data_IF_641269786180
#
_entry.id   IF_641269786180
#
_cell.length_a   1.000
_cell.length_b   1.000
_cell.length_c   1.000
_cell.angle_alpha   90.00
_cell.angle_beta   90.00
_cell.angle_gamma   90.00
#
_symmetry.space_group_name_H-M   'P 1'
#
loop_
_entity.id
_entity.type
_entity.pdbx_description
1 polymer ?
#
# COMPACT_ATOMS: atom_id res chain seq x y z
N UNK A 1 21.15 -17.27 -8.46
CA UNK A 1 21.78 -17.59 -7.16
C UNK A 1 20.63 -18.26 -6.33
N UNK A 2 20.71 -19.96 -6.88
CA UNK A 2 19.82 -20.69 -5.63
C UNK A 2 19.48 -20.49 -3.97
N UNK A 3 18.68 -19.81 -3.77
CA UNK A 3 18.67 -19.25 -2.30
C UNK A 3 18.59 -20.60 -1.55
N UNK A 4 19.86 -20.10 -0.20
CA UNK A 4 19.49 -21.17 0.53
C UNK A 4 18.39 -21.09 1.75
N UNK A 5 18.46 -22.44 2.73
CA UNK A 5 17.32 -22.67 3.37
C UNK A 5 16.86 -21.30 4.19
N UNK A 6 17.72 -20.63 5.06
CA UNK A 6 17.69 -19.40 5.95
C UNK A 6 17.15 -18.00 4.62
N UNK A 7 17.23 -18.07 3.37
CA UNK A 7 16.69 -16.90 2.77
C UNK A 7 15.13 -17.14 2.40
N UNK A 8 15.35 -18.61 2.01
CA UNK A 8 13.72 -19.08 1.54
C UNK A 8 12.58 -18.85 2.64
N UNK A 9 13.43 -19.06 4.14
CA UNK A 9 12.63 -18.72 5.20
C UNK A 9 12.27 -17.21 5.31
N UNK A 10 13.49 -16.33 5.18
CA UNK A 10 12.97 -15.14 5.39
C UNK A 10 12.24 -14.12 4.56
N UNK A 11 12.41 -14.88 2.97
CA UNK A 11 11.70 -14.17 1.91
C UNK A 11 10.44 -14.69 2.28
N UNK A 12 9.93 -16.00 2.88
CA UNK A 12 8.66 -16.64 3.21
C UNK A 12 7.62 -15.37 4.22
N UNK A 13 8.34 -15.18 5.47
CA UNK A 13 8.24 -14.42 6.37
C UNK A 13 7.72 -13.05 5.98
N UNK A 14 9.12 -12.66 4.57
CA UNK A 14 8.69 -10.95 4.44
C UNK A 14 7.54 -11.16 3.35
N UNK A 15 6.94 -11.66 2.90
CA UNK A 15 6.08 -12.04 2.09
C UNK A 15 5.15 -12.09 2.45
N UNK A 16 4.93 -12.26 3.68
CA UNK A 16 3.61 -12.69 4.51
C UNK A 16 3.56 -11.31 5.44
N UNK A 17 4.42 -10.57 6.05
CA UNK A 17 4.39 -9.49 6.10
C UNK A 17 3.72 -8.04 5.39
N UNK A 18 4.28 -8.39 4.01
CA UNK A 18 4.14 -7.76 2.96
C UNK A 18 2.43 -7.81 2.35
N UNK A 19 2.17 -8.90 2.77
CA UNK A 19 0.36 -9.32 2.65
C UNK A 19 -0.44 -8.41 3.56
N UNK A 20 0.19 -8.39 4.91
CA UNK A 20 -0.48 -7.64 6.20
C UNK A 20 -0.24 -6.14 5.81
N UNK A 21 0.33 -5.30 4.95
CA UNK A 21 0.30 -4.10 5.02
C UNK A 21 -0.34 -3.83 3.56
N UNK A 22 -0.67 -4.53 2.35
CA UNK A 22 -1.34 -4.65 1.26
C UNK A 22 -2.97 -4.99 1.70
N UNK A 23 -3.20 -5.51 2.83
CA UNK A 23 -4.36 -6.03 3.50
C UNK A 23 -4.60 -4.42 3.84
N UNK A 24 -3.79 -3.37 4.94
CA UNK A 24 -4.40 -2.12 5.44
C UNK A 24 -4.64 -1.30 4.36
N UNK A 25 -3.79 -1.03 2.87
CA UNK A 25 -3.96 -0.76 1.61
C UNK A 25 -5.86 -1.16 1.47
N UNK A 26 -5.74 -1.96 1.28
CA UNK A 26 -7.30 -2.83 1.06
C UNK A 26 -8.03 -1.98 2.14
N UNK A 27 -7.85 -1.86 2.94
CA UNK A 27 -8.83 -1.45 3.85
C UNK A 27 -9.08 0.30 3.61
N UNK A 28 -8.46 1.05 3.44
CA UNK A 28 -8.55 2.50 3.04
C UNK A 28 -9.14 2.27 2.05
N UNK A 29 -8.74 1.93 0.54
CA UNK A 29 -9.29 1.78 -0.34
C UNK A 29 -11.25 1.30 -0.30
N UNK A 30 -11.49 0.53 0.71
CA UNK A 30 -12.65 -0.05 0.91
C UNK A 30 -12.93 1.33 1.50
N UNK A 31 -12.93 1.89 2.30
CA UNK A 31 -13.38 3.24 3.06
C UNK A 31 -13.41 4.17 2.43
N UNK A 32 -12.94 4.55 1.67
CA UNK A 32 -12.70 5.55 0.35
C UNK A 32 -13.96 5.51 -0.49
N UNK A 33 -14.06 4.05 -1.02
CA UNK A 33 -15.25 3.35 -1.41
C UNK A 33 -16.61 3.05 -1.07
N UNK A 34 -16.59 3.37 0.30
CA UNK A 34 -17.97 3.94 0.86
C UNK A 34 -18.28 5.14 1.38
N UNK A 35 -17.72 5.57 1.42
CA UNK A 35 -17.50 7.08 1.92
C UNK A 35 -18.70 7.75 1.07
N UNK A 36 -19.89 9.08 1.96
CA UNK A 36 -20.78 9.59 1.45
C UNK A 36 -20.07 10.91 1.60
N UNK A 37 -19.78 11.96 0.48
CA UNK A 37 -19.45 12.95 0.78
C UNK A 37 -20.84 14.02 1.56
N UNK A 38 -22.38 13.61 1.24
CA UNK A 38 -23.56 14.15 1.91
C UNK A 38 -23.86 13.96 3.40
N UNK A 39 -23.08 12.75 3.72
CA UNK A 39 -23.31 12.04 5.31
C UNK A 39 -22.11 11.85 6.02
N UNK A 40 -21.17 11.94 5.80
CA UNK A 40 -19.99 11.35 6.04
C UNK A 40 -19.05 12.69 5.98
N UNK A 41 -18.00 12.85 7.64
CA UNK A 41 -17.60 14.15 7.54
C UNK A 41 -16.40 13.99 6.67
N UNK A 42 -16.09 15.23 5.83
CA UNK A 42 -14.27 14.71 5.27
C UNK A 42 -13.43 14.58 5.97
N UNK A 43 -13.62 15.78 7.67
CA UNK A 43 -12.30 15.12 8.28
C UNK A 43 -11.97 13.71 8.37
N UNK A 44 -12.86 13.32 8.25
CA UNK A 44 -12.78 11.99 8.42
C UNK A 44 -11.43 11.13 7.00
N UNK A 45 -11.43 12.00 5.96
CA UNK A 45 -10.14 11.17 4.78
C UNK A 45 -9.24 11.68 5.06
N UNK A 46 -9.24 13.05 5.93
CA UNK A 46 -8.24 13.57 5.97
C UNK A 46 -7.13 12.44 7.28
N UNK A 47 -8.01 12.47 7.55
CA UNK A 47 -7.07 11.36 9.22
C UNK A 47 -7.25 10.20 8.29
N UNK A 48 -7.61 9.34 7.49
CA UNK A 48 -7.25 8.48 7.11
C UNK A 48 -5.95 8.56 5.61
N UNK A 49 -6.33 9.44 5.15
CA UNK A 49 -5.04 10.08 4.29
C UNK A 49 -3.36 10.27 5.41
N UNK A 50 -3.57 11.00 6.29
CA UNK A 50 -2.44 10.66 7.25
C UNK A 50 -1.70 9.37 7.06
N UNK A 51 -2.37 8.28 7.02
CA UNK A 51 -1.76 6.61 7.56
C UNK A 51 -1.43 6.37 6.16
N UNK A 52 -1.08 7.18 4.96
CA UNK A 52 -0.91 6.52 3.64
C UNK A 52 0.60 6.35 3.78
N UNK A 53 1.35 7.34 3.83
CA UNK A 53 2.64 7.48 3.91
C UNK A 53 3.58 6.56 4.78
N UNK A 54 2.41 6.44 6.04
CA UNK A 54 3.21 5.03 6.72
C UNK A 54 3.10 3.97 6.15
N UNK A 55 2.11 3.55 5.46
CA UNK A 55 1.37 2.15 5.11
C UNK A 55 2.62 2.03 4.06
N UNK A 56 2.50 3.22 3.13
CA UNK A 56 3.59 3.03 1.84
C UNK A 56 5.27 2.78 2.38
N UNK A 57 5.53 3.67 3.86
CA UNK A 57 6.99 3.55 4.13
C UNK A 57 7.18 1.77 4.35
N UNK A 58 6.37 1.18 5.03
CA UNK A 58 6.36 -0.01 5.68
C UNK A 58 6.56 -1.34 4.40
N UNK A 59 5.40 -1.08 3.66
CA UNK A 59 5.47 -1.64 2.06
C UNK A 59 7.07 -1.39 1.30
N UNK A 60 7.67 -0.07 1.52
CA UNK A 60 9.01 -0.32 0.94
C UNK A 60 10.10 -0.65 1.57
N UNK A 61 10.05 -0.54 2.55
CA UNK A 61 10.95 -1.33 3.59
C UNK A 61 10.72 -2.92 3.58
N UNK A 62 10.30 -2.93 3.27
CA UNK A 62 9.98 -5.15 3.45
C UNK A 62 9.94 -5.07 2.23
N UNK A 63 9.69 -4.12 0.73
CA UNK A 63 9.73 -4.72 -0.98
C UNK A 63 11.13 -4.71 -0.80
N UNK A 64 12.27 -3.78 0.00
CA UNK A 64 13.18 -3.27 -0.86
C UNK A 64 14.36 -4.65 -0.14
N UNK A 65 13.74 -5.08 1.01
CA UNK A 65 14.54 -6.60 1.69
C UNK A 65 14.29 -7.61 0.86
N UNK A 66 12.83 -7.82 0.38
CA UNK A 66 12.70 -8.68 -0.57
C UNK A 66 13.60 -8.68 -1.85
N UNK A 67 13.82 -7.56 -2.72
CA UNK A 67 14.26 -7.13 -3.57
C UNK A 67 16.01 -7.32 -3.80
N UNK A 68 16.32 -7.53 -2.37
CA UNK A 68 17.89 -7.65 -2.02
C UNK A 68 18.21 -8.72 -2.05
N UNK A 69 17.07 -9.78 -1.80
CA UNK A 69 17.76 -11.56 -1.35
C UNK A 69 17.03 -12.26 -2.90
N UNK A 70 16.14 -12.08 -3.11
CA UNK A 70 15.17 -12.39 -4.38
C UNK A 70 15.58 -12.06 -5.39
N UNK A 71 16.91 -12.07 -5.85
CA UNK A 71 17.28 -11.41 -7.35
C UNK A 71 17.00 -12.28 -8.70
N UNK A 72 16.63 -13.22 -8.07
CA UNK A 72 16.00 -14.74 -9.54
C UNK A 72 14.99 -14.33 -10.19
N UNK A 73 14.47 -13.56 -9.03
CA UNK A 73 12.63 -13.25 -9.37
C UNK A 73 12.18 -11.35 -9.86
N UNK A 74 13.45 -10.82 -10.09
CA UNK A 74 13.36 -9.61 -10.27
C UNK A 74 12.20 -8.86 -10.84
N UNK A 75 11.60 -9.76 -11.69
CA UNK A 75 10.12 -9.29 -12.68
C UNK A 75 8.82 -9.43 -11.93
N UNK A 76 8.36 -10.58 -11.43
CA UNK A 76 7.55 -10.46 -10.06
C UNK A 76 7.60 -9.90 -9.07
N UNK A 77 8.98 -9.52 -8.89
CA UNK A 77 9.18 -8.62 -7.30
C UNK A 77 8.53 -7.06 -7.93
N UNK A 78 9.35 -6.84 -9.22
CA UNK A 78 8.59 -4.92 -9.88
C UNK A 78 7.04 -5.25 -10.17
N UNK A 79 6.97 -6.20 -10.39
CA UNK A 79 5.39 -6.54 -10.70
C UNK A 79 4.21 -6.04 -9.50
N UNK A 80 5.07 -6.01 -8.26
CA UNK A 80 4.08 -6.21 -7.04
C UNK A 80 4.43 -5.00 -6.34
N UNK A 81 5.75 -4.51 -7.06
CA UNK A 81 6.05 -2.76 -6.49
C UNK A 81 4.96 -1.83 -7.27
N UNK A 82 4.96 -2.07 -8.53
CA UNK A 82 3.93 -1.36 -9.10
C UNK A 82 2.42 -1.61 -8.72
N UNK A 83 1.93 -2.55 -8.75
CA UNK A 83 0.74 -3.09 -8.47
C UNK A 83 0.64 -2.18 -7.05
N UNK A 84 1.70 -2.64 -6.19
CA UNK A 84 1.19 -1.69 -4.88
C UNK A 84 1.02 0.18 -5.15
N UNK A 85 1.93 0.24 -5.54
CA UNK A 85 2.51 1.87 -6.17
C UNK A 85 1.34 2.68 -6.89
N UNK A 86 0.46 2.04 -8.21
CA UNK A 86 -0.63 2.27 -8.84
C UNK A 86 -1.75 2.45 -7.64
N UNK A 87 -2.08 1.53 -6.94
CA UNK A 87 -3.20 1.17 -5.99
C UNK A 87 -3.05 2.46 -4.51
N UNK A 88 -1.65 2.70 -4.26
CA UNK A 88 -1.57 3.32 -3.46
C UNK A 88 -1.93 4.92 -3.95
N UNK A 89 -1.54 5.03 -5.06
CA UNK A 89 -1.66 6.76 -5.87
C UNK A 89 -3.30 6.68 -6.07
N UNK A 90 -3.22 5.57 -6.76
CA UNK A 90 -5.37 5.64 -6.94
C UNK A 90 -5.81 5.91 -5.80
N UNK A 91 -5.88 5.60 -4.50
CA UNK A 91 -6.32 5.70 -3.44
C UNK A 91 -6.31 7.14 -2.39
N UNK A 92 -4.96 7.34 -2.71
CA UNK A 92 -4.69 8.63 -2.87
C UNK A 92 -5.11 9.89 -3.35
N UNK A 93 -5.41 9.83 -4.38
CA UNK A 93 -5.64 10.73 -5.26
C UNK A 93 -7.57 10.87 -5.32
N UNK A 94 -7.94 9.64 -5.16
CA UNK A 94 -9.39 9.56 -4.95
C UNK A 94 -9.67 10.54 -3.72
N UNK A 95 -9.32 9.97 -2.37
CA UNK A 95 -9.15 10.72 -1.13
C UNK A 95 -8.77 11.98 -1.52
N UNK A 96 -7.88 12.52 -2.18
CA UNK A 96 -7.47 14.45 -2.44
C UNK A 96 -8.79 14.89 -3.20
N UNK A 97 -8.91 14.37 -4.37
CA UNK A 97 -10.21 14.80 -4.75
C UNK A 97 -11.81 15.05 -4.03
N UNK A 98 -11.91 14.26 -3.24
CA UNK A 98 -12.93 14.35 -2.15
C UNK A 98 -12.68 15.15 -2.01
N UNK A 99 -12.06 15.46 -0.84
CA UNK A 99 -11.61 16.97 0.16
C UNK A 99 -11.85 17.88 -0.49
N UNK A 100 -10.85 18.03 -1.49
CA UNK A 100 -10.86 19.34 -2.29
C UNK A 100 -12.47 19.71 -3.06
N UNK A 101 -13.33 18.66 -3.53
CA UNK A 101 -14.45 18.95 -3.75
C UNK A 101 -15.87 19.25 -2.66
N UNK A 102 -15.11 18.69 -1.33
CA UNK A 102 -16.05 19.65 -0.32
C UNK A 102 -15.42 20.90 -0.08
N UNK A 103 -14.37 21.24 -0.04
CA UNK A 103 -13.64 22.58 0.60
C UNK A 103 -13.74 23.82 -0.75
N UNK A 104 -14.06 23.26 -1.48
CA UNK A 104 -14.45 24.15 -2.94
C UNK A 104 -16.01 24.37 -2.58
N UNK A 105 -17.01 24.09 -1.82
CA UNK A 105 -18.15 24.39 -1.46
C UNK A 105 -18.33 25.46 -0.50
#
# INVERSE_FOLDING_TARGET
MVLDENERKVISDLRRKRGVIKASLTRIRKFVQNFKPNVDAVTLLEFRQEELPIVNRKFDEIQSQIELIDVDNAEDIEKEREEFENDYFAIRSEMQELINAEKSH
#
